data_IF_378148408062
#
_entry.id   IF_378148408062
#
_cell.length_a   1.000
_cell.length_b   1.000
_cell.length_c   1.000
_cell.angle_alpha   90.00
_cell.angle_beta   90.00
_cell.angle_gamma   90.00
#
_symmetry.space_group_name_H-M   'P 1'
#
loop_
_entity.id
_entity.type
_entity.pdbx_description
1 polymer ?
#
# COMPACT_ATOMS: atom_id res chain seq x y z
N UNK A 1 7.72 -9.05 2.82
CA UNK A 1 7.05 -7.79 3.55
C UNK A 1 5.49 -7.14 3.00
N UNK A 2 4.29 -7.96 3.50
CA UNK A 2 3.16 -7.12 3.17
C UNK A 2 3.19 -5.87 2.77
N UNK A 3 2.52 -5.37 1.65
CA UNK A 3 2.01 -4.18 1.57
C UNK A 3 0.91 -3.98 1.34
N UNK A 4 0.06 -2.88 1.89
CA UNK A 4 -1.04 -2.09 1.76
C UNK A 4 -1.47 -1.04 1.48
N UNK A 5 -1.78 -0.93 0.12
CA UNK A 5 -2.79 0.80 -0.46
C UNK A 5 -3.85 0.87 -0.41
N UNK A 6 -4.32 2.04 0.38
CA UNK A 6 -5.78 2.70 0.09
C UNK A 6 -5.74 3.77 0.03
N UNK A 7 -7.16 3.99 -0.54
CA UNK A 7 -7.76 5.73 -0.96
C UNK A 7 -8.52 6.28 0.39
N UNK A 8 -8.36 7.15 0.77
CA UNK A 8 -8.22 8.23 1.89
C UNK A 8 -10.24 8.30 1.72
N UNK A 9 -10.79 8.36 0.77
CA UNK A 9 -11.88 8.17 0.72
C UNK A 9 -12.57 7.06 -0.07
N UNK A 10 -11.86 6.03 0.46
CA UNK A 10 -12.22 4.90 0.44
C UNK A 10 -13.94 4.63 0.70
N UNK A 11 -14.68 4.49 0.09
CA UNK A 11 -16.63 4.51 0.55
C UNK A 11 -16.63 2.88 0.78
N UNK A 12 -15.62 1.91 0.88
CA UNK A 12 -15.80 0.34 0.95
C UNK A 12 -15.19 -0.02 2.28
N UNK A 13 -14.09 0.65 2.44
CA UNK A 13 -13.02 -0.08 3.57
C UNK A 13 -12.95 1.42 4.18
N UNK A 14 -12.83 1.55 5.68
CA UNK A 14 -12.36 2.97 6.18
C UNK A 14 -10.83 3.09 6.40
N UNK A 15 -10.44 4.34 5.94
CA UNK A 15 -8.97 4.03 5.88
C UNK A 15 -8.17 4.25 7.15
N UNK A 16 -9.04 4.25 8.32
CA UNK A 16 -9.05 3.76 9.77
C UNK A 16 -8.45 2.29 9.86
N UNK A 17 -8.56 1.79 9.20
CA UNK A 17 -8.10 -0.05 9.00
C UNK A 17 -7.27 -0.08 8.83
N UNK A 18 -6.65 0.45 7.49
CA UNK A 18 -5.41 0.30 7.42
C UNK A 18 -4.49 1.10 8.42
N UNK A 19 -4.44 2.62 8.41
CA UNK A 19 -3.54 3.13 10.18
C UNK A 19 -3.66 2.32 10.98
N UNK A 20 -4.66 1.84 11.36
CA UNK A 20 -4.46 0.68 12.81
C UNK A 20 -3.65 -0.65 12.15
N UNK A 21 -3.85 -1.08 11.32
CA UNK A 21 -2.97 -2.01 10.59
C UNK A 21 -1.34 -1.53 10.72
N UNK A 22 -1.12 -0.34 10.43
CA UNK A 22 0.26 0.39 10.34
C UNK A 22 0.53 0.29 11.82
N UNK A 23 -0.08 0.93 12.72
CA UNK A 23 0.32 0.94 13.66
C UNK A 23 0.48 0.01 14.75
N UNK A 24 -0.14 -1.44 14.18
CA UNK A 24 0.00 -2.28 14.79
C UNK A 24 1.40 -3.09 14.41
N UNK A 25 1.54 -3.28 13.55
CA UNK A 25 3.20 -3.86 12.85
C UNK A 25 4.12 -2.52 13.34
N UNK A 26 4.04 -1.57 13.33
CA UNK A 26 5.26 -0.29 14.14
C UNK A 26 5.62 -1.24 15.82
N UNK A 27 4.51 -1.92 16.26
CA UNK A 27 5.25 -2.63 17.66
C UNK A 27 5.70 -3.77 17.26
N UNK A 28 5.89 -4.13 15.73
CA UNK A 28 6.86 -5.56 15.68
C UNK A 28 7.89 -5.03 14.33
N UNK A 29 8.82 -5.04 15.02
CA UNK A 29 9.79 -4.10 14.12
C UNK A 29 10.51 -5.22 13.75
N UNK A 30 10.55 -6.56 13.82
CA UNK A 30 11.13 -8.09 13.15
C UNK A 30 9.99 -8.23 12.14
N UNK A 31 9.15 -7.58 11.85
CA UNK A 31 8.05 -8.27 10.46
C UNK A 31 8.29 -6.52 9.60
N UNK A 32 8.51 -6.74 8.55
CA UNK A 32 8.40 -5.42 7.67
C UNK A 32 7.36 -5.58 6.83
N UNK A 33 6.17 -4.11 7.07
CA UNK A 33 5.22 -3.76 6.32
C UNK A 33 4.84 -2.57 6.38
N UNK A 34 4.42 -2.52 5.06
CA UNK A 34 4.29 -0.62 4.05
C UNK A 34 2.98 -0.24 4.24
N UNK A 35 2.82 0.66 4.35
CA UNK A 35 1.19 1.01 4.02
C UNK A 35 1.65 2.23 3.10
N UNK A 36 0.34 2.19 2.08
CA UNK A 36 0.46 3.52 1.48
C UNK A 36 -1.14 3.92 1.76
N UNK A 37 -1.12 5.72 1.84
CA UNK A 37 -2.10 5.84 1.92
C UNK A 37 -2.15 7.47 0.67
N UNK A 38 -3.27 6.69 -0.53
CA UNK A 38 -3.52 7.60 -1.61
C UNK A 38 -4.35 9.11 -1.26
N UNK A 39 -4.54 10.28 -1.25
CA UNK A 39 -5.45 11.34 -0.60
C UNK A 39 -6.32 11.66 -1.37
N UNK A 40 -7.79 11.65 -1.15
CA UNK A 40 -8.58 12.19 -1.82
C UNK A 40 -9.14 10.59 -3.12
N UNK A 41 -8.57 9.36 -2.56
CA UNK A 41 -8.62 8.71 -3.76
C UNK A 41 -9.80 7.47 -2.91
N UNK A 42 -10.50 6.97 -3.82
CA UNK A 42 -11.77 5.95 -3.97
C UNK A 42 -10.87 4.49 -3.60
N UNK A 43 -11.44 3.31 -3.32
CA UNK A 43 -11.78 2.14 -3.75
C UNK A 43 -10.55 1.63 -4.26
N UNK A 44 -10.80 2.51 -5.53
CA UNK A 44 -10.20 1.75 -6.58
C UNK A 44 -8.63 2.68 -7.08
N UNK A 45 -8.40 3.25 -5.66
CA UNK A 45 -7.16 4.07 -5.98
C UNK A 45 -7.46 5.39 -6.73
N UNK A 46 -8.57 5.84 -7.38
CA UNK A 46 -9.50 6.68 -8.21
C UNK A 46 -9.52 8.18 -7.39
N UNK A 47 -8.39 9.00 -7.49
CA UNK A 47 -8.46 10.19 -7.12
C UNK A 47 -8.92 11.35 -8.07
N UNK A 48 -9.39 12.18 -7.96
CA UNK A 48 -9.31 13.60 -8.89
C UNK A 48 -8.62 13.87 -9.95
N UNK A 49 -7.59 14.04 -9.53
CA UNK A 49 -6.24 14.79 -9.95
C UNK A 49 -5.76 13.50 -11.19
N UNK A 50 -5.66 12.49 -10.08
CA UNK A 50 -5.02 10.86 -11.42
C UNK A 50 -5.42 10.03 -10.55
N UNK A 51 -5.43 8.82 -11.10
CA UNK A 51 -5.43 7.12 -11.13
C UNK A 51 -4.29 6.97 -10.46
N UNK A 52 -4.17 6.20 -9.16
CA UNK A 52 -3.37 5.91 -8.89
C UNK A 52 -2.85 4.19 -8.73
N UNK A 53 -4.13 3.68 -9.46
CA UNK A 53 -3.75 2.35 -9.38
C UNK A 53 -2.90 2.05 -10.13
N UNK A 54 -2.16 2.26 -11.44
CA UNK A 54 -0.79 2.30 -11.86
C UNK A 54 0.08 2.42 -11.36
N UNK A 55 0.59 3.08 -10.72
CA UNK A 55 1.70 3.51 -9.98
C UNK A 55 1.48 2.55 -8.55
N UNK A 56 0.95 2.09 -8.10
CA UNK A 56 0.80 0.82 -7.12
C UNK A 56 1.13 -0.47 -7.95
N UNK A 57 0.77 -0.69 -9.09
CA UNK A 57 1.23 -1.96 -9.76
C UNK A 57 2.52 -2.05 -9.65
N UNK A 58 3.47 -0.95 -10.38
CA UNK A 58 4.03 -0.82 -11.11
C UNK A 58 5.51 -0.80 -9.53
N UNK A 59 5.00 -0.42 -8.09
CA UNK A 59 5.67 -0.08 -7.16
C UNK A 59 5.45 -1.68 -6.66
N UNK A 60 4.59 -2.56 -6.68
CA UNK A 60 4.86 -4.15 -6.51
C UNK A 60 5.03 -4.86 -7.31
N UNK A 61 5.35 -4.44 -8.67
CA UNK A 61 6.02 -5.34 -9.90
C UNK A 61 7.93 -5.24 -9.33
N UNK A 62 8.51 -3.59 -8.94
CA UNK A 62 9.41 -3.25 -8.76
C UNK A 62 10.07 -4.01 -7.23
N UNK A 63 9.46 -4.12 -6.04
CA UNK A 63 9.57 -4.82 -5.25
C UNK A 63 9.65 -6.23 -5.25
N UNK A 64 8.47 -6.88 -6.15
CA UNK A 64 8.80 -8.51 -6.55
C UNK A 64 10.25 -8.60 -6.87
N UNK A 65 10.62 -7.87 -8.48
CA UNK A 65 11.96 -7.29 -8.79
C UNK A 65 13.31 -7.18 -7.66
N UNK A 66 13.13 -7.00 -6.67
CA UNK A 66 14.17 -6.87 -5.54
C UNK A 66 14.12 -8.06 -4.73
N UNK A 67 13.26 -8.84 -4.58
CA UNK A 67 12.58 -10.34 -3.85
C UNK A 67 13.56 -11.17 -4.11
N UNK A 68 13.70 -11.06 -5.77
CA UNK A 68 14.40 -12.05 -6.12
C UNK A 68 15.65 -12.58 -5.95
N UNK A 69 16.24 -13.66 -4.98
CA UNK A 69 17.85 -13.95 -4.68
C UNK A 69 18.29 -13.65 -6.35
N UNK A 70 19.79 -13.03 -6.63
CA UNK A 70 20.28 -13.11 -7.43
C UNK A 70 20.50 -14.37 -8.35
N UNK A 71 20.47 -14.24 -9.76
CA UNK A 71 20.40 -15.93 -10.32
C UNK A 71 21.85 -16.32 -10.11
N UNK A 72 21.78 -17.69 -9.53
CA UNK A 72 23.27 -18.54 -8.94
C UNK A 72 24.15 -18.79 -10.50
#
# INVERSE_FOLDING_TARGET
>A
MPIAAMGEKDESEAIESGRALRDDFAKHPDKDFTFIEYPNASHALQAPDKPHLQDYVASLADWFKRQRPAPR
#
